data_IF_278621764652
#
_entry.id   IF_278621764652
#
_cell.length_a   1.000
_cell.length_b   1.000
_cell.length_c   1.000
_cell.angle_alpha   90.00
_cell.angle_beta   90.00
_cell.angle_gamma   90.00
#
_symmetry.space_group_name_H-M   'P 1'
#
loop_
_entity.id
_entity.type
_entity.pdbx_description
1 polymer ?
#
# COMPACT_ATOMS: atom_id res chain seq x y z
N UNK A 1 3.42 -23.02 24.69
CA UNK A 1 2.02 -23.96 25.00
C UNK A 1 1.65 -25.26 24.48
N UNK A 2 1.00 -25.18 23.37
CA UNK A 2 0.62 -26.59 22.62
C UNK A 2 1.53 -27.77 22.69
N UNK A 3 2.90 -26.93 21.92
CA UNK A 3 3.88 -28.39 21.78
C UNK A 3 4.30 -29.09 23.18
N UNK A 4 4.41 -27.67 24.64
CA UNK A 4 4.44 -28.58 26.00
C UNK A 4 3.43 -29.68 26.57
N UNK A 5 2.62 -29.20 26.30
CA UNK A 5 1.41 -30.74 26.76
C UNK A 5 1.67 -31.56 26.08
N UNK A 6 2.00 -31.51 24.31
CA UNK A 6 2.26 -32.68 24.07
C UNK A 6 3.17 -33.91 24.08
N UNK A 7 4.01 -33.26 25.05
CA UNK A 7 5.34 -33.98 25.93
C UNK A 7 5.00 -34.62 26.87
N UNK A 8 4.00 -34.15 27.73
CA UNK A 8 2.90 -34.29 28.84
C UNK A 8 2.66 -35.38 29.03
N UNK A 9 1.72 -36.46 27.68
CA UNK A 9 0.76 -36.72 27.85
C UNK A 9 0.87 -38.40 27.17
N UNK A 10 0.69 -39.11 27.68
CA UNK A 10 0.96 -40.72 27.23
C UNK A 10 0.38 -40.97 25.97
N UNK A 11 1.59 -42.08 25.39
CA UNK A 11 1.28 -42.18 23.75
C UNK A 11 0.37 -42.95 23.24
N UNK A 12 -0.87 -43.32 24.59
CA UNK A 12 -2.29 -43.96 23.82
C UNK A 12 -3.33 -42.68 23.67
N UNK A 13 -2.97 -41.09 23.49
CA UNK A 13 -3.61 -39.74 23.30
C UNK A 13 -3.06 -39.33 22.49
N UNK A 14 -3.89 -39.00 21.21
CA UNK A 14 -3.74 -38.28 19.87
C UNK A 14 -4.28 -36.73 19.88
N UNK A 15 -3.32 -35.53 20.44
CA UNK A 15 -3.82 -34.83 20.67
C UNK A 15 -3.87 -34.04 19.30
N UNK A 16 -5.37 -33.28 18.59
CA UNK A 16 -5.08 -33.21 17.33
C UNK A 16 -5.52 -31.39 17.89
N UNK A 17 -5.14 -30.49 16.80
CA UNK A 17 -5.57 -29.01 16.61
C UNK A 17 -7.37 -29.45 15.84
N UNK A 18 -8.63 -29.08 16.47
CA UNK A 18 -9.70 -29.43 15.90
C UNK A 18 -10.12 -27.80 15.15
N UNK A 19 -9.63 -26.86 15.64
CA UNK A 19 -9.91 -25.74 14.89
C UNK A 19 -8.55 -24.51 15.16
N UNK A 20 -8.28 -24.29 14.43
CA UNK A 20 -6.74 -23.71 14.08
C UNK A 20 -6.98 -22.61 13.09
N UNK A 21 -7.84 -21.05 14.21
CA UNK A 21 -8.27 -19.77 13.37
C UNK A 21 -7.05 -19.11 12.79
N UNK A 22 -5.53 -19.98 13.37
CA UNK A 22 -4.19 -19.41 12.53
C UNK A 22 -4.10 -19.79 11.23
N UNK A 23 -4.64 -20.89 10.96
CA UNK A 23 -4.45 -20.99 9.60
C UNK A 23 -4.65 -20.22 9.02
N UNK A 24 -6.38 -20.17 8.91
CA UNK A 24 -7.20 -18.68 8.03
C UNK A 24 -6.23 -18.14 8.35
N UNK A 25 -5.87 -17.01 9.63
CA UNK A 25 -5.39 -15.98 9.65
C UNK A 25 -4.28 -15.77 8.66
N UNK A 26 -3.60 -17.57 8.62
CA UNK A 26 -1.75 -17.06 7.93
C UNK A 26 -2.20 -17.22 6.37
N UNK A 27 -3.68 -17.98 5.95
CA UNK A 27 -4.01 -17.98 4.84
C UNK A 27 -4.54 -16.77 3.73
N UNK A 28 -5.01 -15.67 4.75
CA UNK A 28 -5.90 -14.47 4.98
C UNK A 28 -4.83 -13.45 4.26
N UNK A 29 -3.93 -13.61 5.41
CA UNK A 29 -2.36 -12.88 5.39
C UNK A 29 -1.78 -13.24 3.98
N UNK A 30 -1.19 -14.44 3.39
CA UNK A 30 -1.43 -14.53 2.31
C UNK A 30 -1.37 -14.11 1.08
N UNK A 31 -3.21 -14.14 1.03
CA UNK A 31 -3.87 -13.68 -0.19
C UNK A 31 -4.09 -12.21 -0.13
N UNK A 32 -4.19 -11.57 1.47
CA UNK A 32 -4.00 -10.49 1.41
C UNK A 32 -2.78 -9.64 0.63
N UNK A 33 -1.62 -10.36 1.17
CA UNK A 33 -0.37 -10.38 0.49
C UNK A 33 -0.13 -10.15 -1.29
N UNK A 34 -0.43 -10.95 -1.82
CA UNK A 34 -0.72 -11.37 -3.02
C UNK A 34 -1.56 -10.71 -3.78
N UNK A 35 -2.74 -10.14 -3.21
CA UNK A 35 -4.05 -9.02 -3.12
C UNK A 35 -2.83 -8.00 -3.49
N UNK A 36 -2.37 -7.32 -2.56
CA UNK A 36 -1.61 -6.15 -2.53
C UNK A 36 -0.47 -5.61 -3.79
N UNK A 37 0.45 -7.00 -3.75
CA UNK A 37 0.96 -6.78 -4.78
C UNK A 37 0.42 -6.38 -6.02
N UNK A 38 -0.12 -7.56 -6.32
CA UNK A 38 -1.30 -7.73 -7.56
C UNK A 38 -1.69 -6.41 -7.87
N UNK A 39 -2.20 -5.98 -6.93
CA UNK A 39 -2.94 -4.07 -7.52
C UNK A 39 -1.87 -3.22 -7.50
N UNK A 40 -0.57 -3.06 -6.69
CA UNK A 40 0.69 -2.23 -7.15
C UNK A 40 1.35 -2.54 -8.51
N UNK A 41 1.48 -3.71 -8.74
CA UNK A 41 1.73 -4.09 -10.18
C UNK A 41 0.17 -3.35 -11.10
N UNK A 42 -0.63 -3.85 -10.93
CA UNK A 42 -1.95 -3.33 -12.36
C UNK A 42 -1.87 -1.38 -12.18
N UNK A 43 -1.75 -0.99 -10.66
CA UNK A 43 -1.86 0.29 -11.05
C UNK A 43 -0.30 0.92 -11.51
N UNK A 44 0.66 0.07 -11.46
CA UNK A 44 1.69 1.04 -12.26
C UNK A 44 2.00 0.79 -13.67
N UNK A 45 1.38 -0.72 -14.22
CA UNK A 45 1.19 -1.04 -15.14
C UNK A 45 -0.27 0.10 -16.27
N UNK A 46 -1.42 0.39 -15.37
CA UNK A 46 -2.27 1.48 -15.73
C UNK A 46 -1.51 2.60 -16.19
N UNK A 47 -0.78 3.67 -14.81
CA UNK A 47 -0.49 4.48 -15.04
C UNK A 47 0.70 4.87 -16.30
N UNK A 48 1.34 3.91 -15.97
CA UNK A 48 2.24 3.68 -17.25
C UNK A 48 1.64 3.74 -18.36
N UNK A 49 0.89 3.00 -19.19
CA UNK A 49 0.03 3.26 -19.85
C UNK A 49 -0.63 4.52 -20.63
N UNK A 50 -0.92 5.40 -19.49
CA UNK A 50 -1.78 6.71 -20.14
C UNK A 50 -0.24 7.83 -19.96
N UNK A 51 1.25 7.50 -18.93
CA UNK A 51 1.93 8.80 -19.06
C UNK A 51 2.82 8.42 -20.48
N UNK A 52 3.12 7.56 -20.88
CA UNK A 52 4.42 6.41 -21.61
C UNK A 52 5.76 6.92 -21.56
N UNK A 53 6.07 7.21 -19.90
CA UNK A 53 7.00 7.92 -19.82
C UNK A 53 6.93 7.55 -18.40
N UNK A 54 8.50 6.71 -18.37
CA UNK A 54 8.94 5.63 -17.25
C UNK A 54 9.16 6.75 -16.23
N UNK A 55 9.67 8.15 -16.16
CA UNK A 55 10.58 9.11 -15.49
C UNK A 55 9.18 9.89 -13.99
N UNK A 56 8.01 10.02 -15.44
CA UNK A 56 6.69 10.36 -14.90
C UNK A 56 6.12 9.23 -14.50
N UNK A 57 6.22 8.02 -14.14
CA UNK A 57 5.53 6.82 -13.93
C UNK A 57 5.70 6.31 -12.34
N UNK A 58 7.39 6.52 -12.46
CA UNK A 58 8.34 6.38 -11.35
C UNK A 58 7.89 6.98 -9.95
N UNK A 59 7.08 7.88 -9.80
CA UNK A 59 6.71 9.04 -9.04
C UNK A 59 5.69 8.73 -7.63
N UNK A 60 4.12 8.65 -8.62
CA UNK A 60 2.97 8.26 -8.23
C UNK A 60 3.55 6.72 -7.90
N UNK A 61 4.04 5.92 -8.44
CA UNK A 61 4.46 4.00 -7.99
C UNK A 61 5.52 4.29 -7.05
N UNK A 62 5.68 5.16 -6.34
CA UNK A 62 6.78 5.40 -5.25
C UNK A 62 5.65 5.78 -3.73
N UNK A 63 5.03 6.98 -4.49
CA UNK A 63 4.19 7.11 -3.30
C UNK A 63 3.41 6.54 -2.50
N UNK A 64 2.92 5.35 -3.53
CA UNK A 64 1.71 4.21 -2.68
C UNK A 64 2.20 3.46 -1.76
N UNK A 65 3.61 2.65 -1.93
CA UNK A 65 4.25 2.10 -0.74
C UNK A 65 4.88 2.74 0.25
N UNK A 66 5.03 4.10 0.14
CA UNK A 66 5.32 4.87 1.09
C UNK A 66 4.09 5.17 1.98
N UNK A 67 2.87 5.96 1.85
CA UNK A 67 1.97 6.02 2.00
C UNK A 67 1.42 5.24 3.32
N UNK A 68 1.38 3.42 2.24
CA UNK A 68 1.22 1.83 3.41
C UNK A 68 2.50 2.10 4.64
N UNK A 69 3.28 2.45 3.90
CA UNK A 69 4.61 2.20 4.93
C UNK A 69 4.63 3.22 6.24
N UNK A 70 3.98 4.10 5.79
CA UNK A 70 3.84 5.29 6.68
C UNK A 70 2.93 5.61 7.94
N UNK A 71 1.51 4.79 7.09
CA UNK A 71 0.31 4.44 7.70
C UNK A 71 0.50 3.16 8.91
N UNK A 72 1.26 2.50 8.49
CA UNK A 72 1.58 1.19 9.23
C UNK A 72 2.44 1.99 10.56
N UNK A 73 3.59 2.19 10.14
CA UNK A 73 3.88 3.03 11.39
C UNK A 73 3.65 3.97 12.19
N UNK A 74 3.01 5.21 11.75
CA UNK A 74 1.64 5.70 12.91
C UNK A 74 1.14 4.56 13.45
N UNK A 75 0.33 3.78 12.74
CA UNK A 75 -0.41 2.50 13.63
C UNK A 75 0.54 1.88 14.80
N UNK A 76 1.71 2.07 14.65
CA UNK A 76 2.58 0.95 15.41
C UNK A 76 2.62 1.87 16.43
N UNK A 77 2.87 3.17 16.45
CA UNK A 77 3.23 4.09 17.07
C UNK A 77 2.40 4.57 18.02
N UNK A 78 1.06 4.33 18.11
CA UNK A 78 -0.44 4.67 18.26
C UNK A 78 -0.84 3.53 18.71
N UNK A 79 -0.71 2.35 18.83
CA UNK A 79 -0.63 0.99 19.04
C UNK A 79 -2.20 0.56 18.41
N UNK A 80 -2.21 1.20 17.69
CA UNK A 80 -3.74 0.45 16.24
C UNK A 80 -3.37 -1.14 16.06
N UNK A 81 -4.29 -1.82 16.24
CA UNK A 81 -4.45 -2.89 15.64
C UNK A 81 -5.14 -3.12 14.57
N UNK A 82 -4.80 -4.08 13.12
CA UNK A 82 -5.43 -3.79 12.03
C UNK A 82 -6.67 -4.77 11.94
N UNK A 83 -7.68 -4.14 11.48
CA UNK A 83 -8.69 -4.70 11.80
C UNK A 83 -9.70 -4.79 10.41
N UNK A 84 -11.06 -4.93 9.85
CA UNK A 84 -11.77 -4.86 8.60
C UNK A 84 -12.02 -3.05 8.67
N UNK A 85 -11.85 -2.39 9.58
CA UNK A 85 -12.54 -1.16 9.27
C UNK A 85 -10.98 -0.36 8.97
N UNK A 86 -10.29 -0.88 9.46
CA UNK A 86 -8.23 -0.15 9.02
C UNK A 86 -8.55 -0.52 7.25
N UNK A 87 -8.92 -2.20 6.96
CA UNK A 87 -8.23 -2.43 5.67
C UNK A 87 -9.61 -1.45 4.91
N UNK A 88 -10.83 -0.98 5.08
CA UNK A 88 -11.17 -0.24 4.25
C UNK A 88 -10.88 0.44 3.96
N UNK A 89 -10.79 1.36 5.18
CA UNK A 89 -10.11 2.85 4.92
C UNK A 89 -8.68 2.63 4.04
N UNK A 90 -7.44 1.81 4.77
CA UNK A 90 -6.07 1.60 3.64
C UNK A 90 -6.94 1.71 2.41
N UNK A 91 -7.41 0.92 1.83
CA UNK A 91 -7.97 1.00 0.23
C UNK A 91 -8.60 2.17 -0.12
N UNK A 92 -9.40 2.72 0.29
CA UNK A 92 -9.82 4.04 -0.01
C UNK A 92 -8.92 5.31 0.02
N UNK A 93 -7.95 5.36 1.18
CA UNK A 93 -6.62 6.48 1.08
C UNK A 93 -5.79 6.27 0.59
N UNK A 94 -5.47 4.49 -0.22
CA UNK A 94 -4.27 4.96 -1.30
C UNK A 94 -4.99 5.26 -2.81
N UNK A 95 -6.38 5.16 -2.96
CA UNK A 95 -6.72 5.56 -4.13
C UNK A 95 -6.58 7.72 -4.07
N UNK A 96 -6.95 8.16 -3.09
CA UNK A 96 -6.52 9.33 -2.64
C UNK A 96 -5.00 9.69 -2.98
N UNK A 97 -4.08 9.00 -2.63
CA UNK A 97 -2.69 9.12 -2.28
C UNK A 97 -2.26 9.18 -4.05
N UNK A 98 -2.96 8.36 -4.56
CA UNK A 98 -2.33 8.16 -6.22
C UNK A 98 -3.08 9.48 -6.99
N UNK A 99 -4.06 9.61 -6.94
CA UNK A 99 -4.85 10.54 -7.51
C UNK A 99 -4.30 11.94 -7.62
N UNK A 100 -3.94 12.47 -6.67
CA UNK A 100 -2.36 13.37 -6.23
C UNK A 100 -1.63 13.37 -6.54
N UNK A 101 -1.46 12.76 -6.43
CA UNK A 101 0.56 12.44 -6.79
C UNK A 101 0.77 12.00 -8.71
N UNK A 102 -0.39 12.07 -9.13
CA UNK A 102 -1.09 11.78 -10.23
C UNK A 102 -1.74 13.16 -10.81
N UNK A 103 -2.10 14.02 -10.51
CA UNK A 103 -2.63 15.57 -10.66
C UNK A 103 -1.67 16.35 -10.24
N UNK A 104 -0.57 16.35 -9.61
CA UNK A 104 0.46 17.01 -9.32
C UNK A 104 1.23 16.84 -10.07
N UNK A 105 2.03 15.40 -10.40
CA UNK A 105 2.90 15.20 -11.89
C UNK A 105 2.31 15.58 -13.36
N UNK A 106 1.03 15.46 -13.58
CA UNK A 106 0.20 16.18 -14.65
C UNK A 106 0.41 17.33 -14.81
N UNK A 107 0.55 18.52 -13.49
CA UNK A 107 0.49 19.50 -13.98
C UNK A 107 1.76 20.22 -14.11
N UNK A 108 2.86 19.33 -13.20
CA UNK A 108 4.05 19.73 -13.58
C UNK A 108 4.92 19.68 -15.12
N UNK A 109 4.30 18.15 -15.38
CA UNK A 109 4.46 17.87 -16.94
C UNK A 109 4.25 18.85 -17.78
N UNK A 110 3.13 19.40 -17.82
CA UNK A 110 2.64 20.19 -18.51
C UNK A 110 3.15 21.88 -18.52
N UNK A 111 3.29 22.33 -17.37
CA UNK A 111 4.56 23.36 -17.38
C UNK A 111 5.41 23.00 -18.22
N UNK A 112 6.21 21.88 -18.35
CA UNK A 112 7.18 21.72 -18.48
C UNK A 112 7.50 21.56 -20.32
N UNK A 113 6.32 21.14 -20.51
CA UNK A 113 5.10 21.13 -21.80
C UNK A 113 5.15 22.79 -22.60
N UNK A 114 4.95 23.38 -21.60
CA UNK A 114 4.77 25.00 -21.80
C UNK A 114 6.46 25.66 -22.03
N UNK A 115 7.37 24.97 -21.71
CA UNK A 115 8.39 25.78 -21.99
C UNK A 115 9.67 26.12 -20.82
N UNK A 116 8.55 25.48 -19.89
CA UNK A 116 9.40 25.64 -18.52
C UNK A 116 10.61 24.97 -17.70
N UNK A 117 11.17 25.47 -17.34
CA UNK A 117 12.67 24.12 -16.61
C UNK A 117 11.84 23.69 -15.91
N UNK A 118 12.92 22.31 -15.49
CA UNK A 118 11.95 21.37 -14.77
C UNK A 118 11.37 21.74 -12.99
N UNK A 119 12.86 22.75 -13.07
CA UNK A 119 12.57 22.87 -10.75
C UNK A 119 11.13 24.23 -10.76
N UNK A 120 11.67 25.25 -11.93
CA UNK A 120 9.97 26.61 -11.88
C UNK A 120 8.77 25.77 -12.13
N UNK A 121 8.71 24.68 -13.18
CA UNK A 121 7.73 23.74 -13.30
C UNK A 121 7.58 23.07 -12.25
N UNK A 122 7.93 22.25 -11.06
CA UNK A 122 7.74 22.15 -10.03
C UNK A 122 7.51 22.62 -8.78
N UNK A 123 7.94 23.69 -8.72
CA UNK A 123 7.91 24.64 -7.90
C UNK A 123 6.36 25.47 -8.17
N UNK A 124 5.76 26.08 -9.24
CA UNK A 124 4.77 26.57 -9.87
C UNK A 124 3.26 24.90 -9.65
N UNK A 125 3.77 24.22 -10.62
CA UNK A 125 2.32 23.20 -10.17
C UNK A 125 2.26 22.77 -8.90
N UNK A 126 3.29 22.70 -7.45
CA UNK A 126 2.98 22.62 -6.37
C UNK A 126 2.25 23.95 -5.57
N UNK A 127 2.94 25.41 -6.45
CA UNK A 127 1.48 26.50 -5.41
C UNK A 127 0.05 26.66 -6.21
N UNK A 128 0.30 25.60 -7.42
CA UNK A 128 -1.16 25.47 -8.31
C UNK A 128 -2.02 24.80 -7.20
N UNK A 129 -1.74 23.50 -7.14
CA UNK A 129 -2.24 22.33 -6.44
C UNK A 129 -2.10 22.07 -4.68
N UNK A 130 -1.06 22.67 -3.96
CA UNK A 130 -1.19 22.88 -2.46
C UNK A 130 -2.12 23.70 -1.79
N UNK A 131 -3.30 24.05 -2.88
CA UNK A 131 -4.65 24.86 -1.83
C UNK A 131 -5.81 23.97 -1.99
N UNK A 132 -5.57 22.50 -2.40
CA UNK A 132 -6.42 21.49 -1.65
C UNK A 132 -6.09 20.77 -0.72
#
# INVERSE_FOLDING_TARGET
LLPEFRSQIPAAVKLTTLYDRSESIRSSIGDVKFTLFLTICLVVMVIFLFLRNVSATLIPSFAVPLAIVGTFAAMYLLNYTIDNLSLMALTLSVGFVVDDAIVMLENIVRHMEMGEERMEAAFRGAREIGFT
#
